data_IF_859069155936
#
_entry.id   IF_859069155936
#
_cell.length_a   1.000
_cell.length_b   1.000
_cell.length_c   1.000
_cell.angle_alpha   90.00
_cell.angle_beta   90.00
_cell.angle_gamma   90.00
#
_symmetry.space_group_name_H-M   'P 1'
#
loop_
_entity.id
_entity.type
_entity.pdbx_description
1 polymer ?
#
# COMPACT_ATOMS: atom_id res chain seq x y z
N UNK A 1 -20.80 -6.26 9.28
CA UNK A 1 -19.98 -6.32 8.05
C UNK A 1 -21.14 -5.19 6.61
N UNK A 2 -20.19 -4.96 5.72
CA UNK A 2 -20.63 -4.16 4.64
C UNK A 2 -21.39 -4.84 3.97
N UNK A 3 -22.58 -4.19 3.08
CA UNK A 3 -23.35 -5.30 1.88
C UNK A 3 -22.79 -5.17 0.83
N UNK A 4 -21.28 -4.68 0.90
CA UNK A 4 -20.59 -5.40 -0.52
C UNK A 4 -20.14 -6.69 -0.97
N UNK A 5 -20.57 -6.74 -2.06
CA UNK A 5 -20.10 -7.86 -3.13
C UNK A 5 -18.94 -7.86 -3.28
N UNK A 6 -17.81 -8.90 -2.58
CA UNK A 6 -16.38 -8.84 -3.09
C UNK A 6 -16.33 -10.20 -4.10
N UNK A 7 -15.56 -9.62 -4.98
CA UNK A 7 -15.01 -10.70 -6.17
C UNK A 7 -13.12 -10.83 -6.16
N UNK A 8 -12.95 -11.58 -6.30
CA UNK A 8 -11.22 -12.01 -6.53
C UNK A 8 -11.17 -12.54 -7.88
N UNK A 9 -9.90 -12.41 -8.14
CA UNK A 9 -9.01 -13.30 -9.52
C UNK A 9 -7.49 -12.96 -9.16
N UNK A 10 -7.11 -13.98 -9.17
CA UNK A 10 -5.78 -14.42 -9.34
C UNK A 10 -5.03 -15.01 -10.41
N UNK A 11 -3.68 -15.17 -10.86
CA UNK A 11 -3.41 -15.19 -12.11
C UNK A 11 -3.23 -17.21 -11.71
N UNK A 12 -3.11 -17.24 -10.23
CA UNK A 12 -3.34 -19.05 -9.90
C UNK A 12 -4.53 -19.39 -9.81
N UNK A 13 -5.24 -20.46 -10.73
CA UNK A 13 -6.76 -20.78 -10.90
C UNK A 13 -7.11 -21.14 -9.65
N UNK A 14 -6.29 -21.69 -8.10
CA UNK A 14 -6.42 -22.40 -7.09
C UNK A 14 -7.30 -21.11 -6.35
N UNK A 15 -6.37 -19.84 -6.55
CA UNK A 15 -6.33 -18.90 -5.76
C UNK A 15 -7.49 -17.94 -6.47
N UNK A 16 -8.20 -18.04 -7.41
CA UNK A 16 -9.26 -17.29 -8.45
C UNK A 16 -10.79 -18.00 -7.49
N UNK A 17 -11.62 -17.11 -7.61
CA UNK A 17 -13.08 -17.18 -7.11
C UNK A 17 -13.72 -16.93 -8.47
N UNK A 18 -12.98 -15.81 -8.94
CA UNK A 18 -14.25 -15.57 -10.42
C UNK A 18 -13.11 -15.41 -11.50
N UNK A 19 -13.49 -15.25 -13.04
CA UNK A 19 -13.06 -15.09 -14.18
C UNK A 19 -12.12 -13.03 -13.91
N UNK A 20 -11.14 -12.72 -14.73
CA UNK A 20 -11.02 -11.44 -14.88
C UNK A 20 -12.24 -10.81 -15.24
N UNK A 21 -12.31 -11.15 -16.16
CA UNK A 21 -13.74 -10.15 -17.32
C UNK A 21 -14.79 -9.86 -16.04
N UNK A 22 -14.92 -11.21 -15.33
CA UNK A 22 -16.39 -10.79 -14.19
C UNK A 22 -15.95 -9.39 -13.06
N UNK A 23 -14.36 -9.92 -12.74
CA UNK A 23 -13.88 -9.04 -11.53
C UNK A 23 -14.17 -7.92 -12.07
N UNK A 24 -13.19 -7.58 -13.01
CA UNK A 24 -13.61 -6.21 -13.81
C UNK A 24 -14.61 -5.32 -14.04
N UNK A 25 -15.67 -6.21 -14.93
CA UNK A 25 -16.72 -5.41 -15.46
C UNK A 25 -18.22 -5.38 -14.39
N UNK A 26 -18.64 -6.27 -13.27
CA UNK A 26 -18.99 -6.22 -12.02
C UNK A 26 -18.62 -5.91 -10.54
N UNK A 27 -17.33 -4.89 -10.66
CA UNK A 27 -17.05 -4.14 -9.24
C UNK A 27 -16.46 -2.67 -9.74
N UNK A 28 -17.43 -1.85 -9.16
CA UNK A 28 -16.91 -0.07 -8.95
C UNK A 28 -15.58 0.26 -8.71
N UNK A 29 -15.08 -0.67 -7.97
CA UNK A 29 -13.50 -0.28 -7.23
C UNK A 29 -12.91 -1.95 -7.28
N UNK A 30 -11.58 -1.97 -7.85
CA UNK A 30 -10.78 -2.63 -8.27
C UNK A 30 -9.21 -2.90 -7.55
N UNK A 31 -8.89 -3.10 -6.57
CA UNK A 31 -7.82 -3.32 -6.05
C UNK A 31 -6.63 -4.44 -6.77
N UNK A 32 -5.38 -3.50 -7.02
CA UNK A 32 -4.65 -4.59 -7.50
C UNK A 32 -3.69 -4.08 -6.24
N UNK A 33 -3.30 -5.55 -5.85
CA UNK A 33 -2.51 -5.78 -5.40
C UNK A 33 -1.18 -7.22 -5.94
N UNK A 34 -0.17 -6.72 -6.56
CA UNK A 34 1.04 -7.70 -7.29
C UNK A 34 1.92 -7.17 -6.39
N UNK A 35 3.01 -8.17 -6.78
CA UNK A 35 4.18 -7.95 -6.70
C UNK A 35 4.86 -6.41 -7.45
N UNK A 36 6.06 -5.87 -6.69
CA UNK A 36 7.05 -5.28 -7.48
C UNK A 36 8.43 -5.68 -6.81
N UNK A 37 9.31 -6.58 -7.43
CA UNK A 37 10.62 -6.66 -7.08
C UNK A 37 11.39 -6.16 -7.11
N UNK A 38 12.78 -5.90 -6.65
CA UNK A 38 13.77 -5.35 -7.10
C UNK A 38 14.65 -5.99 -8.59
N UNK A 39 14.92 -4.94 -9.37
CA UNK A 39 16.01 -5.22 -10.46
C UNK A 39 17.08 -5.74 -10.13
N UNK A 40 18.36 -6.08 -10.49
CA UNK A 40 19.27 -6.11 -9.85
C UNK A 40 20.17 -5.09 -9.70
N UNK A 41 19.87 -3.94 -10.12
CA UNK A 41 20.66 -2.86 -10.23
C UNK A 41 19.83 -2.11 -9.12
N UNK A 42 19.16 -2.21 -8.61
CA UNK A 42 18.04 -1.62 -7.03
C UNK A 42 16.98 -1.17 -7.87
N UNK A 43 16.91 -0.78 -8.86
CA UNK A 43 15.46 -0.41 -9.66
C UNK A 43 14.59 -1.26 -9.47
N UNK A 44 13.08 -0.28 -9.33
CA UNK A 44 11.73 -0.96 -9.10
C UNK A 44 11.07 -1.87 -10.47
N UNK A 45 10.79 -2.69 -10.52
CA UNK A 45 9.91 -4.02 -11.92
C UNK A 45 8.73 -3.53 -11.22
N UNK A 46 8.32 -2.77 -12.60
CA UNK A 46 6.30 -2.60 -12.41
C UNK A 46 6.23 -3.67 -13.57
N UNK A 47 6.66 -4.66 -14.37
CA UNK A 47 6.11 -5.20 -15.36
C UNK A 47 5.16 -5.82 -15.04
N UNK A 48 5.07 -6.60 -13.37
CA UNK A 48 4.03 -7.33 -13.28
C UNK A 48 2.55 -6.71 -12.99
N UNK A 49 3.23 -5.16 -12.39
CA UNK A 49 1.88 -4.59 -12.22
C UNK A 49 1.24 -3.91 -13.89
N UNK A 50 2.30 -3.49 -14.94
CA UNK A 50 1.81 -3.20 -15.80
C UNK A 50 0.69 -4.34 -16.58
N UNK A 51 1.42 -5.09 -16.85
CA UNK A 51 0.82 -6.86 -17.08
C UNK A 51 -0.49 -6.55 -16.53
N UNK A 52 -0.62 -6.67 -15.28
CA UNK A 52 -2.19 -6.34 -15.02
C UNK A 52 -2.80 -5.82 -15.07
N UNK A 53 -2.75 -3.85 -15.39
CA UNK A 53 -3.27 -2.79 -16.01
C UNK A 53 -3.75 -3.38 -17.66
N UNK A 54 -3.20 -4.01 -18.02
CA UNK A 54 -2.99 -4.28 -19.67
C UNK A 54 -4.02 -5.63 -19.88
N UNK A 55 -3.98 -6.19 -19.23
CA UNK A 55 -4.75 -7.35 -18.81
C UNK A 55 -6.49 -6.94 -18.37
N UNK A 56 -6.56 -5.60 -17.58
CA UNK A 56 -7.49 -5.34 -16.79
C UNK A 56 -8.13 -4.74 -18.15
N UNK A 57 -7.73 -3.49 -18.85
CA UNK A 57 -8.02 -2.58 -19.56
C UNK A 57 -8.40 -3.56 -20.94
N UNK A 58 -7.92 -4.62 -21.63
CA UNK A 58 -8.18 -5.54 -22.48
C UNK A 58 -9.73 -6.37 -22.29
N UNK A 59 -10.05 -6.43 -20.64
CA UNK A 59 -11.64 -6.81 -20.99
C UNK A 59 -12.14 -5.82 -20.41
N UNK A 60 -11.63 -4.52 -20.17
CA UNK A 60 -12.95 -3.86 -19.27
C UNK A 60 -13.78 -2.80 -20.23
N UNK A 61 -15.27 -2.95 -19.95
CA UNK A 61 -16.10 -2.66 -20.63
C UNK A 61 -16.68 -1.23 -20.20
N UNK A 62 -16.25 -1.20 -18.77
CA UNK A 62 -16.80 0.09 -18.01
C UNK A 62 -15.87 1.20 -18.49
N UNK A 63 -16.88 2.29 -18.09
CA UNK A 63 -15.60 3.66 -17.98
C UNK A 63 -16.06 4.19 -16.43
N UNK A 64 -16.69 3.73 -15.72
CA UNK A 64 -17.22 4.67 -14.71
C UNK A 64 -16.18 3.73 -12.83
N UNK A 65 -15.62 2.39 -13.31
CA UNK A 65 -15.03 1.35 -12.40
C UNK A 65 -13.30 2.72 -11.93
N UNK A 66 -13.07 2.62 -10.72
CA UNK A 66 -11.69 2.97 -10.61
C UNK A 66 -10.59 1.69 -10.27
N UNK A 67 -9.29 1.66 -10.54
CA UNK A 67 -8.25 0.83 -10.64
C UNK A 67 -7.53 1.70 -9.59
N UNK A 68 -7.18 0.72 -7.98
CA UNK A 68 -6.73 1.00 -7.12
C UNK A 68 -5.07 0.16 -7.26
N UNK A 69 -3.99 1.06 -7.35
CA UNK A 69 -2.91 0.52 -7.73
C UNK A 69 -2.58 0.42 -5.72
N UNK A 70 -2.23 -0.57 -4.93
CA UNK A 70 -1.90 -0.83 -3.97
C UNK A 70 0.03 -1.28 -3.51
N UNK A 71 0.10 -1.71 -5.07
CA UNK A 71 1.40 -2.08 -4.86
C UNK A 71 2.37 -0.89 -4.62
N UNK A 72 3.40 -0.96 -3.45
CA UNK A 72 4.84 -0.05 -3.78
C UNK A 72 5.41 0.02 -4.84
N UNK A 73 5.30 1.89 -5.41
CA UNK A 73 6.09 1.99 -6.39
C UNK A 73 7.01 3.07 -6.26
N UNK A 74 7.73 3.69 -7.06
CA UNK A 74 8.52 4.55 -7.18
C UNK A 74 8.03 6.19 -7.35
N UNK A 75 8.11 7.33 -6.67
CA UNK A 75 7.47 8.39 -7.13
C UNK A 75 7.36 8.79 -8.84
N UNK A 76 6.17 9.12 -8.83
CA UNK A 76 6.20 9.51 -10.24
C UNK A 76 6.07 8.13 -11.49
N UNK A 77 5.74 7.16 -10.99
CA UNK A 77 5.17 5.84 -11.88
C UNK A 77 3.89 5.73 -11.95
N UNK A 78 2.86 6.06 -11.22
CA UNK A 78 1.25 6.24 -11.56
C UNK A 78 0.78 7.04 -12.49
N UNK A 79 1.94 8.42 -12.50
CA UNK A 79 1.62 9.44 -13.18
C UNK A 79 2.01 8.56 -14.74
N UNK A 80 3.10 7.88 -15.17
CA UNK A 80 3.25 7.26 -16.05
C UNK A 80 2.39 6.50 -16.57
N UNK A 81 1.94 5.60 -15.59
CA UNK A 81 1.16 4.57 -15.92
C UNK A 81 -0.43 4.89 -16.56
N UNK A 82 -0.91 6.10 -15.57
CA UNK A 82 -2.15 6.79 -15.82
C UNK A 82 -2.24 7.52 -17.14
N UNK A 83 -1.43 7.68 -17.58
CA UNK A 83 -0.20 8.44 -19.35
C UNK A 83 -0.95 7.18 -20.06
N UNK A 84 -0.63 5.94 -19.83
CA UNK A 84 -0.30 5.00 -20.84
C UNK A 84 -1.84 4.65 -21.00
N UNK A 85 -2.45 4.15 -19.56
CA UNK A 85 -3.97 3.38 -19.87
C UNK A 85 -4.78 4.46 -19.51
N UNK A 86 -4.80 5.56 -20.30
CA UNK A 86 -5.74 6.63 -20.45
C UNK A 86 -7.68 6.17 -19.98
N UNK A 87 -8.17 4.79 -20.59
CA UNK A 87 -9.24 4.31 -20.37
C UNK A 87 -9.81 3.64 -19.42
N UNK A 88 -8.59 3.87 -18.16
CA UNK A 88 -8.78 3.23 -16.59
C UNK A 88 -8.55 4.83 -16.18
N UNK A 89 -9.40 4.75 -14.55
CA UNK A 89 -9.31 5.87 -13.66
C UNK A 89 -8.55 5.07 -12.53
N UNK A 90 -7.30 5.64 -12.65
CA UNK A 90 -6.32 5.11 -11.87
C UNK A 90 -6.47 5.98 -10.58
N UNK A 91 -6.28 5.41 -9.54
CA UNK A 91 -5.93 6.02 -7.87
C UNK A 91 -5.18 5.19 -7.57
N UNK A 92 -4.03 5.87 -7.08
CA UNK A 92 -2.80 5.18 -5.83
C UNK A 92 -3.16 5.57 -4.44
N UNK A 93 -3.40 4.05 -4.14
CA UNK A 93 -3.65 4.19 -2.27
C UNK A 93 -2.80 2.86 -1.84
N UNK A 94 -1.77 3.58 -1.35
CA UNK A 94 -0.66 2.46 -0.94
C UNK A 94 -1.36 2.30 0.39
N UNK A 95 -0.45 0.84 0.64
CA UNK A 95 -0.72 0.05 1.96
C UNK A 95 0.42 0.39 2.67
N UNK A 96 -0.29 0.41 4.05
CA UNK A 96 0.77 0.46 5.55
C UNK A 96 0.79 -0.53 6.65
N UNK A 97 0.52 -1.99 5.78
CA UNK A 97 0.35 -3.24 6.30
C UNK A 97 1.61 -3.87 6.85
N UNK A 98 1.97 -4.52 8.25
CA UNK A 98 2.84 -5.83 8.06
C UNK A 98 2.70 -6.95 8.12
N UNK A 99 3.20 -7.74 7.65
CA UNK A 99 2.85 -8.81 7.02
C UNK A 99 2.33 -9.54 7.90
N UNK A 100 2.85 -9.97 9.36
CA UNK A 100 2.66 -10.44 10.41
C UNK A 100 0.65 -10.00 10.90
N UNK A 101 0.64 -8.85 10.74
CA UNK A 101 -0.82 -8.13 11.29
C UNK A 101 -1.69 -7.63 9.93
N UNK A 102 -1.33 -8.10 8.92
CA UNK A 102 -2.18 -7.07 7.84
C UNK A 102 -3.60 -7.23 8.24
N UNK A 103 -4.30 -7.90 7.94
CA UNK A 103 -6.11 -8.18 8.69
C UNK A 103 -6.04 -7.13 10.23
N UNK A 104 -5.26 -7.19 10.99
CA UNK A 104 -5.18 -6.29 12.07
C UNK A 104 -5.56 -4.83 11.76
N UNK A 105 -4.07 -4.46 11.13
CA UNK A 105 -3.43 -3.33 10.93
C UNK A 105 -4.51 -2.61 9.58
N UNK A 106 -4.94 -3.12 9.08
CA UNK A 106 -5.86 -2.60 8.07
C UNK A 106 -7.46 -2.24 8.75
N UNK A 107 -7.76 -3.07 9.58
CA UNK A 107 -8.63 -2.79 10.52
C UNK A 107 -8.98 -1.38 11.32
N UNK A 108 -7.45 -1.41 11.88
CA UNK A 108 -7.27 -0.29 12.60
C UNK A 108 -6.21 0.77 12.18
N UNK A 109 -6.36 0.81 10.36
CA UNK A 109 -5.51 2.14 9.87
C UNK A 109 -6.40 3.56 10.52
N UNK A 110 -5.43 4.43 10.67
CA UNK A 110 -5.25 5.61 11.35
C UNK A 110 -5.75 6.65 10.02
N UNK A 111 -5.70 6.18 8.89
CA UNK A 111 -5.63 7.38 7.43
C UNK A 111 -5.78 6.45 6.46
N UNK A 112 -6.13 7.29 5.35
CA UNK A 112 -6.01 6.64 3.92
C UNK A 112 -5.40 7.64 3.12
N UNK A 113 -4.64 6.99 2.26
CA UNK A 113 -3.63 8.09 0.98
C UNK A 113 -4.45 7.67 0.02
N UNK A 114 -4.63 8.90 -0.72
CA UNK A 114 -5.57 8.40 -2.44
C UNK A 114 -4.53 9.57 -3.21
N UNK A 115 -3.99 9.78 -4.27
CA UNK A 115 -3.42 9.87 -5.30
C UNK A 115 -3.77 9.88 -6.76
N UNK A 116 -4.52 10.88 -7.10
CA UNK A 116 -4.75 10.93 -8.25
C UNK A 116 -5.76 11.85 -8.28
N UNK A 117 -6.89 12.32 -9.72
CA UNK A 117 -7.67 12.90 -9.48
C UNK A 117 -8.81 12.73 -8.92
N UNK A 118 -9.17 14.54 -8.24
CA UNK A 118 -9.88 14.81 -7.18
C UNK A 118 -11.50 13.71 -7.55
N UNK A 119 -12.00 13.36 -8.55
CA UNK A 119 -13.13 12.84 -8.93
C UNK A 119 -12.85 11.54 -8.32
N UNK A 120 -11.84 10.95 -9.06
CA UNK A 120 -11.88 9.73 -8.71
C UNK A 120 -11.30 9.18 -7.32
N UNK A 121 -10.46 10.16 -6.49
CA UNK A 121 -9.72 9.86 -4.91
C UNK A 121 -10.84 10.67 -4.21
N UNK A 122 -12.24 11.07 -4.45
CA UNK A 122 -13.76 11.41 -3.60
C UNK A 122 -14.09 10.49 -3.77
N UNK A 123 -14.47 9.83 -4.47
CA UNK A 123 -15.07 8.42 -4.60
C UNK A 123 -14.79 7.28 -3.89
N UNK A 124 -13.31 7.15 -3.80
CA UNK A 124 -12.65 6.08 -3.01
C UNK A 124 -12.70 6.82 -1.44
N UNK A 125 -12.82 7.58 -1.41
CA UNK A 125 -12.49 8.67 0.01
C UNK A 125 -13.98 8.43 0.63
N UNK A 126 -14.83 8.11 -0.17
CA UNK A 126 -16.53 7.79 0.18
C UNK A 126 -16.82 6.50 0.65
N UNK A 127 -16.18 5.58 0.02
CA UNK A 127 -16.01 4.11 -0.33
C UNK A 127 -15.24 3.88 1.27
N UNK A 128 -14.05 4.66 1.86
CA UNK A 128 -13.58 4.25 2.92
C UNK A 128 -14.49 4.55 3.87
N UNK A 129 -14.65 6.36 4.12
CA UNK A 129 -15.51 6.83 5.02
C UNK A 129 -17.19 5.38 5.44
N UNK A 130 -17.61 5.25 4.53
CA UNK A 130 -18.91 4.41 4.41
C UNK A 130 -18.25 2.97 5.43
N UNK A 131 -16.91 2.51 4.86
CA UNK A 131 -16.74 1.24 5.75
C UNK A 131 -15.99 1.41 7.25
N UNK A 132 -15.22 2.50 7.10
CA UNK A 132 -14.66 2.65 8.64
C UNK A 132 -15.34 3.89 9.13
N UNK A 133 -16.33 4.26 9.00
CA UNK A 133 -17.08 5.45 9.25
C UNK A 133 -16.70 6.97 9.02
N UNK A 134 -17.36 7.63 8.77
CA UNK A 134 -17.31 9.21 8.73
C UNK A 134 -15.83 10.13 9.29
N UNK A 135 -15.14 9.63 10.26
CA UNK A 135 -14.07 10.41 11.17
C UNK A 135 -12.93 9.94 10.77
N UNK A 136 -12.79 8.76 9.65
CA UNK A 136 -11.41 8.26 9.77
C UNK A 136 -10.93 9.59 7.81
N UNK A 137 -9.65 9.77 8.42
CA UNK A 137 -8.98 10.85 7.45
C UNK A 137 -8.43 9.84 6.23
N UNK A 138 -9.11 10.75 5.35
CA UNK A 138 -8.85 10.64 3.69
C UNK A 138 -7.87 11.60 3.27
N UNK A 139 -6.53 11.20 3.00
CA UNK A 139 -5.27 12.24 2.30
C UNK A 139 -5.39 12.27 1.20
N UNK A 140 -6.39 13.16 0.37
CA UNK A 140 -6.51 13.37 -1.30
C UNK A 140 -5.44 14.13 -1.63
N UNK A 141 -4.61 14.13 -2.68
CA UNK A 141 -3.74 14.49 -3.17
C UNK A 141 -3.05 13.80 -4.70
N UNK A 142 -2.13 14.37 -5.02
CA UNK A 142 -1.18 13.69 -6.97
C UNK A 142 -0.78 12.46 -6.50
N UNK A 143 -0.33 11.96 -7.70
CA UNK A 143 0.09 10.52 -7.00
C UNK A 143 1.27 10.39 -6.70
N UNK A 144 2.54 11.65 -7.13
CA UNK A 144 3.71 11.65 -7.06
C UNK A 144 4.17 12.38 -5.46
N UNK A 145 3.21 12.67 -4.86
CA UNK A 145 2.52 12.98 -3.39
C UNK A 145 2.42 11.86 -2.22
N UNK A 146 1.28 10.92 -3.23
CA UNK A 146 0.79 9.76 -2.03
C UNK A 146 1.99 8.70 -2.36
N UNK A 147 2.60 8.94 -3.05
CA UNK A 147 3.88 7.91 -3.54
C UNK A 147 5.24 8.08 -2.48
N UNK A 148 5.20 9.64 -2.73
CA UNK A 148 6.34 9.75 -1.68
C UNK A 148 5.97 9.83 -0.18
N UNK A 149 4.71 9.38 0.09
CA UNK A 149 4.45 9.51 1.41
C UNK A 149 4.75 7.89 1.82
N UNK A 150 4.59 7.57 1.21
CA UNK A 150 4.68 5.69 1.01
C UNK A 150 6.38 5.52 1.36
N UNK A 151 6.87 6.25 0.16
CA UNK A 151 8.12 5.75 0.48
C UNK A 151 9.07 6.33 1.59
N UNK A 152 8.58 7.76 2.37
CA UNK A 152 8.83 8.08 3.51
C UNK A 152 8.92 7.47 4.62
N UNK A 153 7.63 6.58 4.36
CA UNK A 153 7.59 5.50 5.94
C UNK A 153 8.38 4.77 5.83
N UNK A 154 8.16 3.31 4.74
CA UNK A 154 9.19 2.41 3.97
C UNK A 154 10.44 2.83 4.74
N UNK A 155 10.89 4.02 4.16
CA UNK A 155 12.17 4.15 4.58
C UNK A 155 12.86 4.62 5.66
N UNK A 156 11.84 5.34 6.12
CA UNK A 156 12.32 5.96 7.68
C UNK A 156 12.30 4.97 8.70
N UNK A 157 11.11 3.69 8.57
CA UNK A 157 11.05 2.37 9.47
C UNK A 157 12.69 1.41 9.44
N UNK A 158 12.90 1.72 8.10
CA UNK A 158 14.23 1.03 7.63
C UNK A 158 15.55 1.95 8.27
N UNK A 159 15.62 2.46 8.17
CA UNK A 159 16.60 3.67 8.88
C UNK A 159 16.65 3.17 10.42
N UNK A 160 15.44 3.17 11.42
CA UNK A 160 14.57 2.73 12.24
C UNK A 160 15.43 1.90 12.83
N UNK A 161 15.14 0.23 12.15
CA UNK A 161 15.93 -0.81 12.25
C UNK A 161 17.42 -0.75 12.35
N UNK A 162 17.81 -0.08 11.01
CA UNK A 162 19.39 -0.12 10.53
C UNK A 162 19.99 0.60 11.97
N UNK A 163 19.75 1.78 12.41
CA UNK A 163 19.93 2.58 13.90
C UNK A 163 19.95 1.84 14.88
N UNK A 164 19.20 0.99 15.11
CA UNK A 164 18.79 -0.38 16.45
C UNK A 164 19.67 -1.32 16.46
N UNK A 165 20.28 -1.78 15.25
CA UNK A 165 21.17 -2.51 14.80
C UNK A 165 22.85 -2.57 14.94
N UNK A 166 22.79 -0.60 14.74
CA UNK A 166 24.25 -0.26 15.23
C UNK A 166 24.63 0.01 16.65
N UNK A 167 23.42 0.51 16.55
CA UNK A 167 23.07 0.50 18.63
C UNK A 167 23.39 -0.69 19.17
N UNK A 168 22.79 -2.24 19.01
CA UNK A 168 22.67 -3.45 19.66
C UNK A 168 24.28 -3.86 19.71
N UNK A 169 24.98 -3.37 17.98
CA UNK A 169 26.38 -4.04 18.02
C UNK A 169 26.96 -3.28 19.28
N UNK A 170 26.98 -2.13 19.60
CA UNK A 170 27.70 -0.98 20.73
C UNK A 170 27.31 -1.81 22.20
N UNK A 171 26.13 -1.69 22.08
CA UNK A 171 25.74 -3.17 24.00
C UNK A 171 26.02 -4.23 23.72
N UNK A 172 26.47 -4.81 22.73
CA UNK A 172 26.86 -6.13 22.62
C UNK A 172 28.47 -6.33 23.17
N UNK A 173 28.96 -5.04 22.99
CA UNK A 173 30.56 -5.02 23.54
C UNK A 173 30.88 -3.97 24.84
N UNK A 174 29.51 -4.09 26.08
CA UNK A 174 29.59 -2.98 26.85
C UNK A 174 28.10 -4.09 27.83
N UNK A 175 29.07 -3.64 29.18
CA UNK A 175 27.41 -4.50 30.22
C UNK A 175 26.03 -3.89 29.91
N UNK A 176 25.25 -3.39 28.50
CA UNK A 176 24.03 -3.28 28.78
C UNK A 176 23.06 -4.30 28.44
N UNK A 177 22.03 -4.23 29.10
CA UNK A 177 20.61 -4.85 29.15
C UNK A 177 20.18 -4.54 28.26
N UNK A 178 20.18 -5.35 27.31
CA UNK A 178 19.44 -4.96 25.53
C UNK A 178 17.74 -4.43 25.81
N UNK A 179 17.26 -5.30 26.21
CA UNK A 179 15.69 -5.27 26.70
C UNK A 179 15.77 -4.14 27.10
N UNK A 180 16.21 -4.14 28.79
CA UNK A 180 15.79 -3.19 29.14
C UNK A 180 15.88 -1.45 28.38
N UNK A 181 17.30 -1.83 27.88
CA UNK A 181 17.42 -0.37 27.09
C UNK A 181 16.62 0.14 25.70
N UNK A 182 16.16 -0.68 25.24
CA UNK A 182 14.86 -0.90 24.12
C UNK A 182 13.53 -0.61 24.82
N UNK A 183 13.16 -1.26 26.03
CA UNK A 183 11.82 -0.83 26.37
C UNK A 183 12.21 0.75 27.29
N UNK A 184 13.31 1.32 27.88
CA UNK A 184 13.69 2.33 28.65
C UNK A 184 13.05 3.46 26.87
N UNK A 185 13.74 3.21 25.89
CA UNK A 185 14.23 3.96 24.46
C UNK A 185 12.46 4.34 24.16
N UNK A 186 11.93 3.06 24.07
CA UNK A 186 10.40 3.49 23.19
C UNK A 186 9.52 4.21 24.17
N UNK A 187 9.99 3.85 25.40
CA UNK A 187 8.74 4.73 26.64
C UNK A 187 8.83 6.12 25.81
N UNK A 188 9.36 6.68 25.20
CA UNK A 188 9.56 7.97 24.65
C UNK A 188 8.63 8.05 23.54
N UNK A 189 7.47 8.55 23.71
CA UNK A 189 6.01 8.68 23.01
C UNK A 189 6.98 9.06 21.10
N UNK A 190 7.49 10.21 20.92
CA UNK A 190 8.49 10.28 20.06
C UNK A 190 8.67 8.97 19.13
N UNK A 191 9.67 8.06 19.91
CA UNK A 191 9.97 6.85 19.47
C UNK A 191 9.32 5.78 18.36
N UNK A 192 8.03 5.60 19.68
CA UNK A 192 6.74 4.04 19.51
C UNK A 192 7.68 2.95 19.29
N UNK A 193 6.47 2.05 19.72
CA UNK A 193 7.02 0.61 19.52
C UNK A 193 7.17 -0.11 17.82
N UNK A 194 7.09 0.55 17.27
CA UNK A 194 7.28 -0.19 15.57
C UNK A 194 8.57 -0.33 15.00
N UNK A 195 8.87 -1.47 14.71
CA UNK A 195 10.00 -1.73 13.73
C UNK A 195 11.27 -1.84 14.59
N UNK A 196 11.18 -2.05 15.90
CA UNK A 196 12.18 -2.09 17.02
C UNK A 196 12.79 -3.65 17.18
N UNK A 197 12.52 -4.47 16.42
CA UNK A 197 12.95 -6.16 16.77
C UNK A 197 14.88 -5.61 15.60
N UNK A 198 15.65 -5.96 16.32
CA UNK A 198 17.00 -6.63 15.70
C UNK A 198 17.42 -7.52 15.50
N UNK A 199 18.52 -8.09 14.73
CA UNK A 199 18.69 -9.58 14.10
C UNK A 199 20.37 -9.72 15.16
#
# INVERSE_FOLDING_TARGET
GCDAQIRSYDKEPSKSIHTLEQTVNESDFLFISVPTPSNPDGSMNVDILMAALMDIQNVNKRNDNIVLIRSTITPGTTLKLAQKFKDLNIVFNPEFLTERSAKFDFINQTRFILGGDQEHTSRVAELFRWRFGDSIPCIETNYETAEMIKYMNNCFFATKISFLNEMKLIADKTDVDWDVAVEGYVRDGRIGHSHISVQ
#
